data_IF_898215779964
#
_entry.id   IF_898215779964
#
_cell.length_a   1.000
_cell.length_b   1.000
_cell.length_c   1.000
_cell.angle_alpha   90.00
_cell.angle_beta   90.00
_cell.angle_gamma   90.00
#
_symmetry.space_group_name_H-M   'P 1'
#
loop_
_entity.id
_entity.type
_entity.pdbx_description
1 polymer ?
#
# COMPACT_ATOMS: atom_id res chain seq x y z
N UNK A 1 15.28 -4.17 -32.40
CA UNK A 1 14.75 -3.35 -31.27
C UNK A 1 13.47 -4.40 -30.98
N UNK A 2 13.64 -5.65 -30.38
CA UNK A 2 12.42 -6.57 -30.17
C UNK A 2 11.92 -6.25 -28.70
N UNK A 3 12.52 -6.36 -27.86
CA UNK A 3 12.34 -6.16 -26.29
C UNK A 3 12.41 -4.81 -25.50
N UNK A 4 13.05 -3.89 -26.27
CA UNK A 4 13.04 -2.02 -25.69
C UNK A 4 11.78 -1.34 -24.98
N UNK A 5 10.77 -2.02 -24.86
CA UNK A 5 9.58 -1.71 -24.23
C UNK A 5 9.17 -2.98 -23.25
N UNK A 6 9.33 -4.00 -23.13
CA UNK A 6 9.27 -5.04 -22.40
C UNK A 6 9.54 -4.77 -20.99
N UNK A 7 8.85 -3.81 -20.24
CA UNK A 7 9.23 -3.22 -18.61
C UNK A 7 8.44 -3.66 -17.79
N UNK A 8 8.84 -4.17 -16.84
CA UNK A 8 7.95 -4.23 -15.76
C UNK A 8 7.71 -2.50 -14.65
N UNK A 9 6.63 -1.90 -14.49
CA UNK A 9 6.42 -0.85 -13.70
C UNK A 9 6.63 -1.33 -12.49
N UNK A 10 7.23 -0.38 -11.07
CA UNK A 10 6.89 -0.39 -10.01
C UNK A 10 5.34 -0.24 -9.71
N UNK A 11 4.90 -0.80 -8.58
CA UNK A 11 3.41 -0.38 -8.03
C UNK A 11 3.33 0.62 -7.55
N UNK A 12 2.26 1.70 -7.37
CA UNK A 12 2.23 2.78 -6.73
C UNK A 12 2.15 2.61 -4.99
N UNK A 13 3.25 2.80 -4.06
CA UNK A 13 3.19 2.55 -2.79
C UNK A 13 3.27 4.42 -2.08
N UNK A 14 2.38 4.38 -1.40
CA UNK A 14 1.78 5.17 -0.35
C UNK A 14 2.31 4.96 1.42
N UNK A 15 2.49 5.88 2.05
CA UNK A 15 2.97 5.94 3.85
C UNK A 15 1.48 6.13 4.48
N UNK A 16 1.22 5.14 5.34
CA UNK A 16 0.06 5.33 6.08
C UNK A 16 0.22 6.46 7.20
N UNK A 17 -0.61 7.66 7.74
CA UNK A 17 -0.56 8.62 8.11
C UNK A 17 -0.14 8.66 9.81
N UNK A 18 -1.14 7.33 10.55
CA UNK A 18 -1.26 7.45 11.82
C UNK A 18 0.24 6.12 12.55
N UNK A 19 0.06 5.33 11.64
CA UNK A 19 1.05 3.92 11.89
C UNK A 19 2.64 3.99 11.26
N UNK A 20 2.68 5.21 10.10
CA UNK A 20 3.93 4.83 9.12
C UNK A 20 4.10 3.74 8.48
N UNK A 21 3.37 3.06 8.09
CA UNK A 21 3.54 1.76 7.42
C UNK A 21 3.48 1.77 5.92
N UNK A 22 3.78 1.07 5.11
CA UNK A 22 3.42 1.12 3.40
C UNK A 22 2.77 0.52 3.04
N UNK A 23 1.54 1.29 2.29
CA UNK A 23 0.68 0.22 1.54
C UNK A 23 0.89 0.92 0.41
N UNK A 24 -0.13 0.05 -0.40
CA UNK A 24 -0.97 -0.01 -1.72
C UNK A 24 -1.44 1.73 -1.70
N UNK A 25 -1.37 2.69 -2.55
CA UNK A 25 -2.09 3.94 -2.57
C UNK A 25 -3.54 3.54 -3.29
N UNK A 26 -4.35 4.22 -2.41
CA UNK A 26 -5.96 3.81 -1.64
C UNK A 26 -6.34 2.97 -1.58
N UNK A 27 -5.55 1.95 -0.80
CA UNK A 27 -5.44 0.35 -0.25
C UNK A 27 -5.59 0.22 1.20
N UNK A 28 -5.97 0.02 2.16
CA UNK A 28 -5.74 -0.26 3.16
C UNK A 28 -4.62 -0.79 4.12
N UNK A 29 -4.08 -0.20 4.89
CA UNK A 29 -2.68 -0.83 5.25
C UNK A 29 -2.71 -2.48 6.15
N UNK A 30 -1.98 -3.01 6.49
CA UNK A 30 -1.60 -4.26 6.61
C UNK A 30 -2.14 -4.79 8.01
N UNK A 31 -2.08 -2.97 8.71
CA UNK A 31 -2.69 -3.20 10.02
C UNK A 31 -4.02 -2.78 10.21
N UNK A 32 -4.85 -2.75 8.66
CA UNK A 32 -6.33 -2.62 9.06
C UNK A 32 -6.42 -0.83 9.12
N UNK A 33 -5.53 -0.25 8.72
CA UNK A 33 -5.60 1.55 8.83
C UNK A 33 -6.04 2.06 7.36
N UNK A 34 -6.98 2.81 7.12
CA UNK A 34 -6.86 3.99 6.13
C UNK A 34 -7.43 5.24 6.43
N UNK A 35 -6.42 5.96 5.79
CA UNK A 35 -6.44 7.80 5.92
C UNK A 35 -6.58 7.93 7.67
N UNK A 36 -5.90 6.86 8.16
CA UNK A 36 -5.58 7.53 9.67
C UNK A 36 -7.00 6.51 10.69
N UNK A 37 -7.94 5.98 10.16
CA UNK A 37 -8.54 5.00 10.77
C UNK A 37 -8.63 3.75 10.32
N UNK A 38 -8.80 3.26 11.79
CA UNK A 38 -8.99 1.52 11.88
C UNK A 38 -9.74 1.04 10.53
N UNK A 39 -10.09 0.57 9.93
CA UNK A 39 -11.53 0.29 9.09
C UNK A 39 -11.62 -1.83 9.03
N UNK A 40 -10.52 -2.36 9.58
CA UNK A 40 -10.52 -3.78 9.41
C UNK A 40 -10.02 -4.37 10.80
N UNK A 41 -10.44 -4.80 11.54
CA UNK A 41 -9.82 -5.58 12.90
C UNK A 41 -8.89 -6.99 12.29
N UNK A 42 -7.81 -6.38 12.60
CA UNK A 42 -6.67 -7.55 12.28
C UNK A 42 -5.90 -8.37 13.11
N UNK A 43 -5.05 -9.37 12.92
CA UNK A 43 -4.78 -10.38 14.29
C UNK A 43 -3.76 -9.25 15.15
N UNK A 44 -3.17 -8.35 14.69
CA UNK A 44 -2.18 -7.59 15.34
C UNK A 44 -2.97 -6.61 16.68
N UNK A 45 -4.19 -6.26 16.60
CA UNK A 45 -4.97 -5.50 17.38
C UNK A 45 -5.39 -6.09 19.08
#
# INVERSE_FOLDING_TARGET
MHRSHDFLTAAPLAVEPSTGEVHLRHHVSPNGYYRGKKVVKTKND
#
